data_IF_093596491106
#
_entry.id   IF_093596491106
#
_cell.length_a   1.000
_cell.length_b   1.000
_cell.length_c   1.000
_cell.angle_alpha   90.00
_cell.angle_beta   90.00
_cell.angle_gamma   90.00
#
_symmetry.space_group_name_H-M   'P 1'
#
loop_
_entity.id
_entity.type
_entity.pdbx_description
1 polymer ?
#
# COMPACT_ATOMS: atom_id res chain seq x y z
N UNK A 1 -27.76 -23.91 60.54
CA UNK A 1 -27.80 -25.11 59.33
C UNK A 1 -26.91 -24.51 58.02
N UNK A 2 -25.64 -23.94 58.87
CA UNK A 2 -25.08 -22.71 57.38
C UNK A 2 -23.85 -22.77 57.19
N UNK A 3 -23.12 -24.18 57.30
CA UNK A 3 -21.96 -24.48 57.20
C UNK A 3 -21.76 -24.76 56.04
N UNK A 4 -22.79 -25.45 55.86
CA UNK A 4 -22.75 -26.84 54.18
C UNK A 4 -22.95 -25.64 52.64
N UNK A 5 -24.00 -24.63 53.09
CA UNK A 5 -24.07 -23.96 51.93
C UNK A 5 -22.95 -22.92 51.72
N UNK A 6 -22.30 -22.46 52.67
CA UNK A 6 -21.37 -21.54 52.44
C UNK A 6 -19.73 -21.89 51.86
N UNK A 7 -19.29 -23.90 52.44
CA UNK A 7 -18.50 -24.91 51.54
C UNK A 7 -18.88 -24.92 49.95
N UNK A 8 -20.31 -25.07 49.72
CA UNK A 8 -20.32 -25.24 47.97
C UNK A 8 -20.68 -23.72 47.36
N UNK A 9 -20.90 -22.59 48.00
CA UNK A 9 -20.91 -21.72 47.18
C UNK A 9 -19.64 -21.08 46.98
N UNK A 10 -18.37 -21.34 47.80
CA UNK A 10 -16.86 -21.52 47.90
C UNK A 10 -16.30 -22.27 46.42
N UNK A 11 -17.05 -23.31 46.64
CA UNK A 11 -16.09 -24.49 45.65
C UNK A 11 -17.00 -23.87 43.78
N UNK A 12 -17.94 -23.47 44.46
CA UNK A 12 -18.50 -22.91 42.97
C UNK A 12 -18.09 -21.76 42.35
N UNK A 13 -17.89 -20.53 43.10
CA UNK A 13 -17.11 -19.22 42.90
C UNK A 13 -15.46 -19.83 42.57
N UNK A 14 -15.01 -20.58 43.12
CA UNK A 14 -13.70 -20.74 42.69
C UNK A 14 -13.85 -21.62 41.46
N UNK A 15 -14.78 -22.66 40.81
CA UNK A 15 -14.95 -22.65 39.66
C UNK A 15 -15.72 -21.79 38.58
N UNK A 16 -16.02 -21.22 38.62
CA UNK A 16 -16.71 -19.82 37.70
C UNK A 16 -15.13 -18.95 37.85
N UNK A 17 -14.51 -18.68 38.65
CA UNK A 17 -12.98 -17.91 38.68
C UNK A 17 -12.13 -18.49 37.50
N UNK A 18 -11.98 -20.10 37.56
CA UNK A 18 -11.12 -20.24 36.88
C UNK A 18 -12.19 -20.48 35.34
N UNK A 19 -12.98 -20.89 34.76
CA UNK A 19 -13.63 -21.24 33.69
C UNK A 19 -13.41 -19.48 33.38
N UNK A 20 -13.77 -18.48 33.91
CA UNK A 20 -12.98 -16.98 33.09
C UNK A 20 -11.77 -16.81 32.93
N UNK A 21 -10.98 -16.63 33.61
CA UNK A 21 -9.35 -17.07 33.10
C UNK A 21 -8.95 -17.88 32.14
N UNK A 22 -10.05 -18.95 32.27
CA UNK A 22 -10.12 -20.07 30.83
C UNK A 22 -10.14 -19.24 29.35
N UNK A 23 -11.31 -18.42 29.65
CA UNK A 23 -12.48 -17.97 28.32
C UNK A 23 -11.22 -16.83 27.78
N UNK A 24 -10.75 -15.91 28.75
CA UNK A 24 -9.91 -14.62 28.24
C UNK A 24 -8.59 -15.06 27.83
N UNK A 25 -8.07 -16.50 28.70
CA UNK A 25 -7.26 -16.99 27.97
C UNK A 25 -6.90 -17.34 26.15
N UNK A 26 -8.23 -18.03 26.51
CA UNK A 26 -8.61 -18.84 24.73
C UNK A 26 -8.58 -17.78 24.36
N UNK A 27 -9.16 -16.61 24.10
CA UNK A 27 -9.18 -15.28 23.34
C UNK A 27 -7.65 -14.72 23.36
N UNK A 28 -7.09 -14.81 24.06
CA UNK A 28 -5.76 -14.25 23.80
C UNK A 28 -4.86 -15.47 23.54
N UNK A 29 -4.93 -16.42 22.76
CA UNK A 29 -4.39 -17.52 22.62
C UNK A 29 -4.65 -18.02 20.94
N UNK A 30 -6.22 -17.27 20.71
CA UNK A 30 -6.57 -17.59 19.68
C UNK A 30 -5.77 -16.26 18.61
N UNK A 31 -5.31 -15.41 18.91
CA UNK A 31 -4.67 -14.53 17.97
C UNK A 31 -3.49 -14.91 17.22
N UNK A 32 -2.64 -15.89 17.97
CA UNK A 32 -1.00 -16.42 17.67
C UNK A 32 -1.47 -17.80 16.66
N UNK A 33 -2.67 -18.61 17.25
CA UNK A 33 -3.15 -19.84 16.49
C UNK A 33 -3.60 -18.95 15.20
N UNK A 34 -4.73 -18.23 14.90
CA UNK A 34 -4.63 -17.64 13.93
C UNK A 34 -3.90 -17.23 13.24
N UNK A 35 -2.40 -16.51 13.72
CA UNK A 35 -1.51 -16.59 12.23
C UNK A 35 -0.51 -17.41 11.94
N UNK A 36 -0.27 -18.90 12.62
CA UNK A 36 0.24 -20.01 12.27
C UNK A 36 -0.88 -20.84 11.67
N UNK A 37 -2.01 -20.88 11.82
CA UNK A 37 -3.04 -21.44 10.51
C UNK A 37 -3.21 -20.28 9.47
N UNK A 38 -2.90 -19.26 9.65
CA UNK A 38 -2.70 -18.28 8.31
C UNK A 38 -1.45 -19.14 7.36
N UNK A 39 -0.08 -19.18 7.90
CA UNK A 39 0.78 -19.35 7.79
C UNK A 39 0.95 -20.43 7.24
N UNK A 40 0.29 -21.92 7.63
CA UNK A 40 0.39 -23.11 7.19
C UNK A 40 -0.63 -23.51 6.22
N UNK A 41 -1.51 -22.71 5.67
CA UNK A 41 -2.58 -22.62 5.24
C UNK A 41 -2.63 -21.91 3.63
N UNK A 42 -0.91 -21.06 4.28
CA UNK A 42 -0.47 -20.32 3.02
C UNK A 42 -1.29 -18.77 2.42
N UNK A 43 -2.36 -18.28 3.26
CA UNK A 43 -3.91 -17.42 2.47
C UNK A 43 -3.50 -16.06 3.24
N UNK A 44 -2.04 -16.04 4.24
CA UNK A 44 -2.07 -14.66 4.60
C UNK A 44 -1.53 -13.87 3.20
N UNK A 45 -2.35 -13.52 2.41
CA UNK A 45 -1.96 -12.29 1.34
C UNK A 45 -1.73 -10.65 1.78
N UNK A 46 -1.12 -10.78 3.22
CA UNK A 46 -0.25 -9.76 3.97
C UNK A 46 0.88 -9.48 3.12
N UNK A 47 0.73 -8.32 1.94
CA UNK A 47 1.95 -7.29 1.40
C UNK A 47 2.94 -6.63 2.30
N UNK A 48 4.05 -6.63 2.01
CA UNK A 48 5.02 -6.04 3.25
C UNK A 48 4.83 -4.50 2.99
N UNK A 49 4.12 -3.95 4.37
CA UNK A 49 4.26 -2.60 4.49
C UNK A 49 5.59 -1.86 4.24
N UNK A 50 6.17 -2.64 3.90
CA UNK A 50 8.21 -2.02 3.65
C UNK A 50 8.37 -2.25 1.86
N UNK A 51 8.62 -1.23 1.54
CA UNK A 51 9.16 -0.87 0.16
C UNK A 51 10.73 -2.18 0.50
N UNK A 52 10.18 -3.53 -0.67
CA UNK A 52 11.19 -4.43 -0.93
C UNK A 52 12.49 -3.93 -1.76
N UNK A 53 13.69 -3.75 -1.25
CA UNK A 53 14.83 -3.24 -1.73
C UNK A 53 15.41 -4.74 -2.17
N UNK A 54 15.69 -4.72 -3.70
CA UNK A 54 16.12 -5.80 -4.74
C UNK A 54 17.34 -6.62 -3.56
N UNK A 55 17.42 -7.39 -3.45
CA UNK A 55 18.47 -8.71 -2.76
C UNK A 55 19.56 -8.66 -4.04
N UNK A 56 20.78 -8.12 -3.90
CA UNK A 56 22.34 -8.18 -4.45
C UNK A 56 22.56 -9.30 -4.66
N UNK A 57 21.98 -9.76 -5.72
CA UNK A 57 22.70 -11.15 -6.70
C UNK A 57 21.12 -12.00 -7.08
N UNK A 58 20.05 -11.01 -7.18
CA UNK A 58 19.04 -12.01 -7.81
C UNK A 58 18.86 -12.26 -9.23
N UNK A 59 18.89 -13.39 -9.82
CA UNK A 59 19.01 -13.75 -11.38
C UNK A 59 17.58 -14.07 -11.87
N UNK A 60 17.49 -13.30 -12.73
CA UNK A 60 15.85 -13.65 -13.18
C UNK A 60 15.82 -15.39 -14.03
N UNK A 61 14.96 -15.57 -13.83
CA UNK A 61 14.14 -16.70 -14.62
C UNK A 61 13.56 -16.74 -15.73
N UNK A 62 14.87 -16.54 -16.99
CA UNK A 62 14.66 -16.05 -18.18
C UNK A 62 13.90 -17.61 -19.05
N UNK A 63 13.71 -18.79 -17.94
CA UNK A 63 12.93 -20.28 -18.75
C UNK A 63 11.40 -20.09 -18.60
N UNK A 64 10.92 -19.25 -17.54
CA UNK A 64 9.56 -19.17 -17.08
C UNK A 64 8.85 -17.81 -17.27
N UNK A 65 7.72 -17.80 -18.02
CA UNK A 65 7.43 -16.35 -18.63
C UNK A 65 6.00 -16.64 -17.23
N UNK A 66 5.57 -14.96 -17.25
CA UNK A 66 4.46 -14.60 -16.57
C UNK A 66 3.96 -13.40 -16.95
N UNK A 67 2.26 -13.81 -17.28
CA UNK A 67 1.86 -12.81 -17.66
C UNK A 67 1.34 -11.67 -16.51
N UNK A 68 1.93 -10.01 -16.34
CA UNK A 68 0.69 -9.27 -16.13
C UNK A 68 -0.15 -8.15 -16.51
N UNK A 69 -1.17 -8.39 -15.77
CA UNK A 69 -2.46 -7.94 -16.43
C UNK A 69 -2.57 -6.45 -15.69
N UNK A 70 -2.66 -5.37 -16.17
CA UNK A 70 -2.51 -4.01 -15.38
C UNK A 70 -4.04 -4.01 -15.49
N UNK A 71 -5.02 -3.86 -14.40
CA UNK A 71 -6.16 -2.59 -14.05
C UNK A 71 -5.77 -1.62 -13.38
N UNK A 72 -7.20 -0.73 -14.12
CA UNK A 72 -7.40 0.41 -13.55
C UNK A 72 -8.70 0.94 -13.17
N UNK A 73 -9.65 1.24 -12.06
CA UNK A 73 -10.73 1.20 -11.45
C UNK A 73 -10.80 2.65 -10.96
N UNK A 74 -12.22 3.31 -11.29
CA UNK A 74 -12.02 4.73 -10.87
C UNK A 74 -13.54 4.77 -9.97
N UNK A 75 -13.16 5.33 -8.80
CA UNK A 75 -14.82 5.21 -8.45
C UNK A 75 -15.66 6.47 -8.67
N UNK A 76 -16.88 6.11 -8.74
CA UNK A 76 -17.54 7.08 -9.39
C UNK A 76 -17.63 8.72 -9.11
N UNK A 77 -17.18 8.90 -7.47
CA UNK A 77 -16.69 10.10 -7.04
C UNK A 77 -15.62 11.34 -7.16
N UNK A 78 -14.83 10.31 -8.02
CA UNK A 78 -13.73 10.75 -8.98
C UNK A 78 -14.02 11.60 -10.36
N UNK A 79 -13.39 12.56 -10.51
CA UNK A 79 -13.96 12.77 -11.84
C UNK A 79 -12.51 12.34 -12.35
N UNK A 80 -11.32 11.79 -12.46
CA UNK A 80 -10.21 11.31 -13.21
C UNK A 80 -10.57 10.30 -13.79
N UNK A 81 -9.66 10.69 -15.19
CA UNK A 81 -9.73 9.06 -15.84
C UNK A 81 -8.27 8.70 -15.18
N UNK A 82 -8.17 7.52 -15.19
CA UNK A 82 -7.12 6.80 -14.84
C UNK A 82 -6.68 5.43 -15.46
N UNK A 83 -5.97 5.04 -16.12
CA UNK A 83 -5.56 4.13 -16.94
C UNK A 83 -4.48 3.57 -17.13
N UNK A 84 -3.74 2.29 -16.83
CA UNK A 84 -2.57 1.71 -17.50
C UNK A 84 -1.94 2.31 -18.89
N UNK A 85 -0.56 2.07 -18.89
CA UNK A 85 0.35 2.44 -20.16
C UNK A 85 -0.35 1.07 -21.17
N UNK A 86 -0.20 0.16 -20.80
CA UNK A 86 -0.18 -1.31 -20.92
C UNK A 86 -0.89 -1.75 -20.48
N UNK A 87 -1.47 -2.71 -21.22
CA UNK A 87 -3.02 -3.46 -20.66
C UNK A 87 -2.65 -4.90 -20.16
N UNK A 88 -1.41 -5.34 -20.83
CA UNK A 88 -0.88 -6.76 -20.07
C UNK A 88 1.02 -6.34 -20.50
N UNK A 89 1.73 -7.42 -19.65
CA UNK A 89 3.05 -7.42 -19.91
C UNK A 89 3.84 -8.94 -19.95
N UNK A 90 4.60 -9.73 -20.29
CA UNK A 90 5.18 -10.77 -20.33
C UNK A 90 6.53 -10.99 -19.69
N UNK A 91 6.49 -10.98 -18.22
CA UNK A 91 7.44 -10.59 -17.69
C UNK A 91 8.24 -12.09 -17.07
N UNK A 92 9.73 -11.92 -16.92
CA UNK A 92 10.37 -12.70 -16.36
C UNK A 92 10.49 -12.94 -14.61
N UNK A 93 10.40 -13.80 -13.57
CA UNK A 93 10.28 -13.77 -12.51
C UNK A 93 12.31 -13.56 -12.53
N UNK A 94 12.23 -12.29 -11.11
CA UNK A 94 13.37 -11.79 -10.80
C UNK A 94 13.87 -10.32 -11.65
N UNK A 95 13.18 -10.31 -12.85
CA UNK A 95 13.25 -9.18 -13.71
C UNK A 95 12.37 -7.78 -13.29
N UNK A 96 13.24 -6.68 -13.47
CA UNK A 96 12.70 -5.69 -13.09
C UNK A 96 12.20 -4.72 -13.65
N UNK A 97 11.16 -4.43 -13.95
CA UNK A 97 10.03 -3.92 -14.90
C UNK A 97 9.70 -2.63 -14.46
N UNK A 98 9.84 -1.93 -15.37
CA UNK A 98 9.10 0.00 -15.38
C UNK A 98 8.27 -0.01 -16.53
N UNK A 99 6.95 0.19 -15.62
CA UNK A 99 5.49 0.90 -16.50
C UNK A 99 4.92 1.75 -15.86
N UNK A 100 3.89 2.82 -16.41
CA UNK A 100 3.70 4.20 -16.20
C UNK A 100 2.50 3.69 -16.00
N UNK A 101 0.94 4.17 -15.45
CA UNK A 101 -0.37 4.84 -15.47
C UNK A 101 -0.45 6.45 -15.45
N UNK A 102 -1.37 6.45 -16.33
CA UNK A 102 -1.55 8.06 -16.42
C UNK A 102 -3.09 8.39 -15.83
N UNK A 103 -3.19 9.59 -14.97
CA UNK A 103 -4.16 10.44 -14.75
C UNK A 103 -4.32 11.65 -15.15
N UNK A 104 -5.71 12.06 -15.37
CA UNK A 104 -6.12 12.95 -15.79
C UNK A 104 -7.24 13.59 -14.69
N UNK A 105 -6.93 14.83 -14.44
CA UNK A 105 -8.19 15.53 -13.81
C UNK A 105 -9.41 16.02 -14.60
N UNK A 106 -10.34 15.40 -14.77
CA UNK A 106 -11.24 15.93 -15.82
C UNK A 106 -11.94 17.18 -15.32
N UNK A 107 -12.29 17.15 -13.73
CA UNK A 107 -12.73 18.46 -13.08
C UNK A 107 -12.29 20.30 -13.76
N UNK A 108 -12.30 21.17 -12.84
CA UNK A 108 -12.05 22.52 -12.69
C UNK A 108 -10.70 22.35 -11.33
N UNK A 109 -11.40 21.67 -10.19
CA UNK A 109 -11.13 21.40 -9.12
C UNK A 109 -10.36 20.44 -9.17
N UNK A 110 -9.04 21.18 -7.96
CA UNK A 110 -7.97 20.79 -7.34
C UNK A 110 -8.15 19.39 -6.57
N UNK A 111 -8.37 18.16 -6.74
CA UNK A 111 -8.46 16.90 -6.01
C UNK A 111 -7.26 16.39 -5.59
N UNK A 112 -7.48 15.38 -4.41
CA UNK A 112 -6.39 14.93 -3.91
C UNK A 112 -7.09 13.12 -4.39
N UNK A 113 -6.18 12.52 -4.80
CA UNK A 113 -6.42 10.76 -5.36
C UNK A 113 -5.32 9.71 -4.45
N UNK A 114 -6.06 8.76 -3.87
CA UNK A 114 -5.39 7.70 -3.56
C UNK A 114 -5.81 6.44 -4.52
N UNK A 115 -4.78 6.18 -4.73
CA UNK A 115 -4.62 4.74 -5.64
C UNK A 115 -4.41 2.81 -4.70
N UNK A 116 -5.41 2.71 -4.54
CA UNK A 116 -5.25 1.47 -3.74
C UNK A 116 -4.97 0.22 -4.46
N UNK A 117 -3.79 -0.30 -4.38
CA UNK A 117 -3.40 -1.53 -5.19
C UNK A 117 -4.21 -2.98 -4.44
N UNK A 118 -4.21 -3.98 -5.55
CA UNK A 118 -4.25 -4.88 -4.76
C UNK A 118 -3.96 -5.96 -6.21
N UNK A 119 -3.74 -7.71 -5.58
CA UNK A 119 -3.11 -8.45 -6.87
C UNK A 119 -3.73 -9.37 -6.78
N UNK A 120 -4.01 -10.35 -8.08
CA UNK A 120 -4.54 -11.43 -7.82
C UNK A 120 -4.26 -12.39 -8.95
N UNK A 121 -4.28 -14.15 -8.57
CA UNK A 121 -4.62 -14.15 -7.34
C UNK A 121 -4.49 -13.95 -6.25
N UNK A 122 -4.69 -14.52 -4.70
CA UNK A 122 -4.05 -13.82 -3.75
C UNK A 122 -3.03 -14.82 -3.03
N UNK A 123 -2.83 -16.00 -3.71
CA UNK A 123 -1.86 -16.81 -3.69
C UNK A 123 -0.35 -16.34 -4.12
N UNK A 124 -0.37 -15.31 -5.45
CA UNK A 124 0.72 -14.82 -6.13
C UNK A 124 1.10 -13.07 -5.62
N UNK A 125 0.71 -12.53 -4.68
CA UNK A 125 0.67 -11.28 -4.27
C UNK A 125 1.32 -11.31 -3.68
N UNK A 126 2.02 -12.44 -2.44
CA UNK A 126 3.07 -12.05 -1.71
C UNK A 126 4.25 -11.98 -2.83
N UNK A 127 4.68 -12.50 -3.91
CA UNK A 127 5.59 -12.78 -4.80
C UNK A 127 5.41 -11.33 -5.44
N UNK A 128 4.81 -10.06 -5.68
CA UNK A 128 4.55 -9.36 -6.36
C UNK A 128 5.08 -7.93 -5.17
N UNK A 129 6.25 -7.70 -5.68
CA UNK A 129 7.15 -6.74 -5.27
C UNK A 129 6.96 -5.65 -5.74
N UNK A 130 6.49 -4.34 -5.25
CA UNK A 130 6.96 -2.95 -5.28
C UNK A 130 7.76 -2.34 -5.14
N UNK A 131 8.94 -1.58 -5.66
CA UNK A 131 9.98 -1.13 -5.24
C UNK A 131 9.83 0.36 -4.76
N UNK A 132 8.60 1.00 -5.56
CA UNK A 132 8.43 2.47 -6.00
C UNK A 132 6.87 2.67 -5.03
N UNK A 133 6.77 3.13 -3.86
CA UNK A 133 5.40 3.60 -3.15
C UNK A 133 5.53 5.20 -2.44
N UNK A 134 5.59 5.97 -3.48
CA UNK A 134 5.03 7.03 -2.43
C UNK A 134 4.47 8.02 -3.42
N UNK A 135 4.50 7.69 -4.81
CA UNK A 135 3.08 8.67 -5.65
C UNK A 135 1.86 8.23 -5.46
N UNK A 136 1.64 6.67 -5.05
CA UNK A 136 -0.07 6.27 -4.87
C UNK A 136 -0.67 6.82 -3.55
N UNK A 137 0.04 7.15 -2.91
CA UNK A 137 -0.45 7.42 -1.30
C UNK A 137 -1.36 8.61 -1.07
N UNK A 138 -1.13 9.93 -1.61
CA UNK A 138 -1.63 11.12 -1.50
C UNK A 138 -1.67 11.80 -3.03
N UNK A 139 -1.88 11.95 -4.34
CA UNK A 139 -1.86 12.68 -5.41
C UNK A 139 -2.51 13.34 -5.51
N UNK A 140 -1.94 14.99 -4.91
CA UNK A 140 -2.96 16.49 -5.29
C UNK A 140 -2.55 16.70 -7.18
N UNK A 141 -3.70 16.41 -7.37
CA UNK A 141 -4.02 17.21 -9.09
C UNK A 141 -4.41 18.33 -9.20
N UNK A 142 -4.12 19.12 -9.85
CA UNK A 142 -4.53 20.58 -10.47
C UNK A 142 -6.06 20.41 -11.09
N UNK A 143 -7.01 21.14 -11.60
CA UNK A 143 -7.98 20.67 -11.87
C UNK A 143 -7.75 20.66 -13.39
N UNK A 144 -7.88 20.20 -14.81
CA UNK A 144 -7.68 19.69 -15.99
C UNK A 144 -5.93 19.22 -16.07
N UNK A 145 -5.09 19.35 -14.56
CA UNK A 145 -3.95 18.60 -14.25
C UNK A 145 -3.66 17.09 -15.28
N UNK A 146 -2.61 17.18 -15.75
CA UNK A 146 -2.19 15.11 -16.10
C UNK A 146 -0.83 14.58 -15.17
N UNK A 147 -0.97 13.48 -14.56
CA UNK A 147 0.05 13.10 -14.01
C UNK A 147 0.60 11.92 -14.74
N UNK A 148 1.78 11.76 -14.89
CA UNK A 148 2.31 10.13 -15.01
C UNK A 148 2.90 9.54 -13.60
N UNK A 149 2.25 8.31 -13.15
CA UNK A 149 2.11 7.70 -12.16
C UNK A 149 3.40 6.44 -12.41
N UNK A 150 4.54 6.29 -12.43
CA UNK A 150 5.60 5.34 -12.51
C UNK A 150 5.30 4.27 -11.16
N UNK A 151 5.72 2.84 -12.30
CA UNK A 151 5.24 2.23 -11.27
C UNK A 151 6.76 0.74 -11.67
N UNK A 152 7.24 0.56 -10.83
CA UNK A 152 8.12 -0.20 -10.66
C UNK A 152 8.33 -1.49 -9.85
N UNK A 153 8.54 -2.55 -10.08
CA UNK A 153 7.95 -4.01 -9.43
C UNK A 153 8.85 -5.29 -10.44
N UNK A 154 8.82 -6.30 -9.51
CA UNK A 154 9.50 -7.64 -10.16
C UNK A 154 8.62 -8.59 -9.07
N UNK A 155 8.86 -9.71 -9.70
CA UNK A 155 7.60 -10.79 -8.96
C UNK A 155 9.22 -11.84 -8.65
N UNK A 156 8.79 -12.02 -7.64
CA UNK A 156 9.99 -12.91 -6.93
C UNK A 156 10.24 -14.65 -7.94
N UNK A 157 11.89 -15.01 -7.96
CA UNK A 157 11.56 -16.21 -8.65
C UNK A 157 11.31 -17.33 -8.45
N UNK A 158 10.82 -17.61 -6.85
CA UNK A 158 10.03 -18.71 -5.76
C UNK A 158 8.85 -19.09 -6.05
N UNK A 159 8.24 -17.73 -6.36
CA UNK A 159 6.71 -17.95 -7.39
C UNK A 159 6.22 -19.62 -7.82
N UNK A 160 5.42 -19.73 -7.14
CA UNK A 160 5.09 -21.42 -7.49
C UNK A 160 4.30 -21.73 -8.80
N UNK A 161 4.78 -22.84 -9.54
CA UNK A 161 4.53 -23.03 -10.66
C UNK A 161 2.97 -22.95 -11.55
N UNK A 162 2.69 -23.07 -10.30
CA UNK A 162 1.06 -22.89 -10.78
C UNK A 162 0.27 -21.75 -11.08
N UNK A 163 1.55 -20.79 -10.84
CA UNK A 163 0.72 -19.40 -10.99
C UNK A 163 1.42 -19.17 -12.83
N UNK A 164 0.72 -18.69 -13.69
CA UNK A 164 1.29 -17.84 -14.74
C UNK A 164 0.40 -16.84 -15.31
N UNK A 165 -0.32 -16.17 -14.53
CA UNK A 165 -1.01 -14.82 -14.60
C UNK A 165 -0.99 -14.39 -12.98
N UNK A 166 -1.04 -12.82 -13.23
CA UNK A 166 -0.90 -11.89 -12.15
C UNK A 166 -1.92 -10.92 -12.71
N UNK A 167 -2.75 -10.64 -12.10
CA UNK A 167 -3.38 -9.17 -12.22
C UNK A 167 -3.16 -7.76 -11.31
N UNK A 168 -2.59 -7.02 -11.31
CA UNK A 168 -2.28 -6.23 -10.64
C UNK A 168 -3.54 -4.66 -11.05
N UNK A 169 -4.55 -4.92 -9.95
CA UNK A 169 -5.69 -3.47 -10.28
C UNK A 169 -5.05 -2.48 -9.18
N UNK A 170 -5.65 -1.24 -9.42
CA UNK A 170 -5.75 -0.27 -9.02
C UNK A 170 -7.13 0.41 -8.85
N UNK A 171 -7.48 0.47 -7.46
CA UNK A 171 -9.00 1.67 -7.45
C UNK A 171 -8.75 2.90 -6.93
N UNK A 172 -9.31 3.99 -7.47
CA UNK A 172 -8.75 5.30 -7.43
C UNK A 172 -9.70 5.52 -7.04
N UNK A 173 -9.60 6.47 -5.26
CA UNK A 173 -10.39 7.02 -4.43
C UNK A 173 -10.20 7.97 -4.30
N UNK A 174 -11.16 9.00 -4.16
CA UNK A 174 -10.79 10.78 -4.11
C UNK A 174 -11.33 10.70 -2.11
N UNK A 175 -9.90 11.53 -2.05
CA UNK A 175 -9.91 11.53 -0.59
C UNK A 175 -9.60 13.09 -0.34
N UNK A 176 -9.81 14.40 -0.84
CA UNK A 176 -9.91 15.18 -0.96
C UNK A 176 -10.34 15.98 0.90
N UNK A 177 -11.69 15.48 1.00
CA UNK A 177 -12.52 15.65 1.94
C UNK A 177 -11.60 15.18 3.42
N UNK A 178 -11.41 13.87 3.42
CA UNK A 178 -10.28 13.45 4.13
C UNK A 178 -8.39 14.19 4.54
N UNK A 179 -8.20 14.37 3.85
CA UNK A 179 -6.80 15.48 3.29
C UNK A 179 -7.10 16.66 4.06
N UNK A 180 -8.29 17.19 4.09
CA UNK A 180 -8.49 18.89 4.46
C UNK A 180 -8.68 18.78 6.25
N UNK A 181 -9.10 17.11 6.72
CA UNK A 181 -9.11 17.17 7.77
C UNK A 181 -7.26 17.28 8.70
N UNK A 182 -6.87 16.33 7.38
CA UNK A 182 -5.00 16.18 7.88
C UNK A 182 -4.03 17.59 8.08
N UNK A 183 -4.43 18.30 7.35
CA UNK A 183 -3.58 19.69 7.50
C UNK A 183 -3.13 19.98 6.24
N UNK A 184 -3.31 18.78 5.41
CA UNK A 184 -2.53 19.16 4.07
C UNK A 184 -3.02 19.98 2.74
N UNK A 185 -4.31 20.80 2.89
CA UNK A 185 -5.06 21.43 1.90
C UNK A 185 -4.24 22.89 2.61
N UNK A 186 -3.82 23.32 3.17
CA UNK A 186 -3.58 25.03 4.18
C UNK A 186 -2.42 25.49 3.29
N UNK A 187 -1.52 24.81 2.37
CA UNK A 187 -0.98 24.86 1.57
C UNK A 187 -1.06 25.42 0.27
N UNK A 188 -2.13 24.75 -0.65
CA UNK A 188 -2.54 25.45 -2.22
C UNK A 188 -2.93 26.78 -2.05
N UNK A 189 -4.06 27.13 -1.18
CA UNK A 189 -4.09 28.74 -0.96
C UNK A 189 -3.32 29.77 -0.72
N UNK A 190 -1.56 29.66 -0.23
CA UNK A 190 -0.99 30.23 -0.02
C UNK A 190 0.13 30.74 -1.19
N UNK A 191 0.00 29.89 -2.09
CA UNK A 191 1.22 30.66 -3.17
C UNK A 191 0.28 32.15 -3.93
N UNK A 192 -0.80 32.10 -3.76
CA UNK A 192 -1.25 33.21 -4.91
C UNK A 192 -1.68 34.07 -4.25
N UNK A 193 -1.60 34.67 -2.99
CA UNK A 193 -1.79 36.14 -2.62
C UNK A 193 -0.73 36.97 -1.74
N UNK A 194 0.11 37.30 -2.75
CA UNK A 194 1.85 37.90 -1.88
C UNK A 194 2.31 38.24 -2.65
N UNK A 195 1.71 39.09 -3.16
CA UNK A 195 2.39 40.76 -4.11
C UNK A 195 3.32 41.31 -3.41
N UNK A 196 4.70 41.28 -3.17
CA UNK A 196 5.20 42.84 -2.45
C UNK A 196 6.65 42.20 -2.00
N UNK A 197 7.95 42.58 -2.37
CA UNK A 197 8.77 43.20 -2.21
C UNK A 197 9.67 42.38 -1.22
N UNK A 198 10.68 41.57 -1.33
CA UNK A 198 12.34 42.04 -1.17
C UNK A 198 13.69 41.63 -2.05
N UNK A 199 14.66 42.10 -1.06
CA UNK A 199 15.75 42.52 -2.35
C UNK A 199 16.94 41.73 -2.95
N UNK A 200 17.44 41.32 -3.68
CA UNK A 200 18.46 40.63 -4.43
C UNK A 200 19.55 40.25 -2.70
N UNK A 201 19.78 39.06 -2.81
CA UNK A 201 20.49 38.72 -1.82
C UNK A 201 21.81 38.60 -2.55
N UNK A 202 23.08 39.30 -2.57
CA UNK A 202 24.71 39.17 -2.90
C UNK A 202 25.32 37.58 -2.69
N UNK A 203 25.62 37.18 -3.56
CA UNK A 203 26.79 35.57 -3.35
C UNK A 203 28.28 36.35 -3.47
N UNK A 204 28.59 35.58 -2.46
CA UNK A 204 30.24 36.28 -2.37
C UNK A 204 31.24 35.26 -3.66
N UNK A 205 31.26 35.52 -4.93
CA UNK A 205 32.51 34.88 -5.72
C UNK A 205 33.28 33.82 -4.91
N UNK A 206 33.99 32.83 -4.48
CA UNK A 206 35.12 32.25 -3.85
C UNK A 206 35.60 31.67 -4.87
N UNK A 207 36.92 33.00 -5.30
CA UNK A 207 38.12 32.19 -6.20
C UNK A 207 38.79 31.02 -5.51
N UNK A 208 39.27 30.01 -6.43
CA UNK A 208 39.97 28.90 -6.10
C UNK A 208 41.02 28.87 -6.90
N UNK A 209 41.95 29.67 -6.63
CA UNK A 209 43.16 29.47 -8.15
C UNK A 209 44.04 27.95 -8.08
N UNK A 210 44.64 27.61 -9.40
CA UNK A 210 45.06 26.60 -9.76
C UNK A 210 46.85 26.93 -8.94
N UNK A 211 47.42 26.24 -8.37
CA UNK A 211 48.71 25.57 -8.54
C UNK A 211 48.59 24.01 -8.77
#
# INVERSE_FOLDING_TARGET
MDSETRKSNRKLVGWLGVAVVAMFGFGFALVPLYDIMCEALGINGKTNTESAVQPIGMRADITRTIRVEFMAHVNPDMPWSFKPEKMSLDVHPGEVIQTVYFAHNQSNQSLIGQAVPSVSPGTGATYFNKIECFCFNHQPLEGKGKAEMPLIFYIEPDIPDSIHTLTLSYTLYNITSSAATDGAVLDISRAQVGSSSRPALDYPTSEISYE
#
